data_IF_749430457385
#
_entry.id   IF_749430457385
#
_cell.length_a   1.000
_cell.length_b   1.000
_cell.length_c   1.000
_cell.angle_alpha   90.00
_cell.angle_beta   90.00
_cell.angle_gamma   90.00
#
_symmetry.space_group_name_H-M   'P 1'
#
loop_
_entity.id
_entity.type
_entity.pdbx_description
1 polymer ?
#
# COMPACT_ATOMS: atom_id res chain seq x y z
N UNK A 1 27.24 -0.04 3.14
CA UNK A 1 26.41 -0.01 4.40
C UNK A 1 26.29 1.68 4.99
N UNK A 2 24.99 2.37 5.49
CA UNK A 2 24.78 2.97 5.75
C UNK A 2 23.89 3.34 6.92
N UNK A 3 23.63 4.32 7.69
CA UNK A 3 23.11 4.46 8.87
C UNK A 3 22.51 6.31 9.22
N UNK A 4 21.70 6.23 9.01
CA UNK A 4 20.87 7.40 8.95
C UNK A 4 19.57 7.63 10.49
N UNK A 5 19.85 8.84 11.05
CA UNK A 5 18.60 9.38 11.53
C UNK A 5 18.34 11.03 10.74
N UNK A 6 17.05 11.11 11.64
CA UNK A 6 16.39 12.21 10.49
C UNK A 6 14.90 12.80 11.29
N UNK A 7 14.92 13.64 11.76
CA UNK A 7 13.44 14.28 12.23
C UNK A 7 12.89 15.13 11.12
N UNK A 8 11.81 14.88 10.99
CA UNK A 8 10.71 15.04 10.00
C UNK A 8 9.28 15.79 10.53
N UNK A 9 9.36 16.93 10.03
CA UNK A 9 7.49 18.10 10.35
C UNK A 9 6.57 17.69 9.06
N UNK A 10 5.56 17.06 8.93
CA UNK A 10 4.66 17.94 8.15
C UNK A 10 3.59 18.27 8.45
N UNK A 11 3.49 19.54 7.83
CA UNK A 11 2.32 20.39 7.92
C UNK A 11 0.75 19.58 7.73
N UNK A 12 -0.19 20.07 8.60
CA UNK A 12 -1.27 19.43 8.06
C UNK A 12 -1.76 19.85 6.44
N UNK A 13 -2.09 18.88 5.57
CA UNK A 13 -3.51 19.48 4.31
C UNK A 13 -4.12 20.20 4.61
N UNK A 14 -4.65 20.87 3.68
CA UNK A 14 -6.05 21.39 4.05
C UNK A 14 -7.01 20.10 4.67
N UNK A 15 -7.28 19.14 3.87
CA UNK A 15 -8.58 18.08 4.57
C UNK A 15 -8.16 17.18 5.49
N UNK A 16 -6.74 17.79 6.25
CA UNK A 16 -6.56 17.24 7.54
C UNK A 16 -6.73 18.28 8.57
N UNK A 17 -6.75 19.33 8.15
CA UNK A 17 -7.77 20.66 9.43
C UNK A 17 -9.22 20.54 9.41
N UNK A 18 -9.96 19.31 8.77
CA UNK A 18 -11.39 19.39 9.27
C UNK A 18 -11.80 18.09 10.42
N UNK A 19 -12.42 17.84 10.51
CA UNK A 19 -12.99 16.65 11.48
C UNK A 19 -13.85 16.24 10.86
N UNK A 20 -14.46 14.65 11.65
CA UNK A 20 -15.42 13.65 11.11
C UNK A 20 -16.83 14.31 10.76
N UNK A 21 -17.53 15.58 11.40
CA UNK A 21 -18.30 16.83 11.52
C UNK A 21 -18.29 17.57 9.96
N UNK A 22 -16.78 18.12 9.44
CA UNK A 22 -16.13 18.98 8.79
C UNK A 22 -15.94 20.14 9.17
N UNK A 23 -15.87 20.61 10.81
CA UNK A 23 -15.27 21.92 10.95
C UNK A 23 -13.95 21.46 10.77
N UNK A 24 -13.78 23.22 10.47
CA UNK A 24 -12.13 23.50 10.59
C UNK A 24 -11.60 23.67 12.07
N UNK A 25 -10.13 23.44 12.08
CA UNK A 25 -9.41 23.74 12.91
C UNK A 25 -7.75 23.62 12.92
N UNK A 26 -8.40 24.60 12.46
CA UNK A 26 -6.45 25.53 12.07
C UNK A 26 -5.66 25.21 13.35
N UNK A 27 -5.66 24.97 14.48
CA UNK A 27 -4.80 24.38 15.25
C UNK A 27 -4.10 23.26 15.09
N UNK A 28 -4.34 22.77 14.41
CA UNK A 28 -3.77 21.17 14.28
C UNK A 28 -1.90 21.01 14.24
N UNK A 29 -1.28 20.72 14.42
CA UNK A 29 -0.16 20.89 14.44
C UNK A 29 0.65 19.72 13.26
N UNK A 30 1.70 20.54 12.71
CA UNK A 30 2.47 19.05 11.93
C UNK A 30 2.36 17.50 12.93
N UNK A 31 2.43 17.18 12.31
CA UNK A 31 2.60 15.81 12.48
C UNK A 31 4.60 15.78 12.37
N UNK A 32 4.46 14.54 13.33
CA UNK A 32 6.35 14.84 13.54
C UNK A 32 6.59 13.35 13.25
N UNK A 33 7.34 13.32 13.21
CA UNK A 33 8.57 11.44 12.58
C UNK A 33 10.02 11.96 13.17
N UNK A 34 10.48 10.79 13.84
CA UNK A 34 11.90 10.47 13.85
C UNK A 34 12.01 9.40 13.23
N UNK A 35 13.03 9.00 12.51
CA UNK A 35 13.29 8.01 11.78
C UNK A 35 14.50 7.38 12.11
N UNK A 36 14.99 6.53 12.13
CA UNK A 36 16.11 5.70 12.75
C UNK A 36 16.36 4.52 11.18
N UNK A 37 17.17 4.66 10.62
CA UNK A 37 17.59 3.94 9.06
C UNK A 37 18.75 3.30 9.62
N UNK A 38 19.07 1.88 9.30
CA UNK A 38 20.17 0.89 8.85
C UNK A 38 20.20 -0.09 7.78
N UNK A 39 20.98 0.27 6.58
CA UNK A 39 20.86 -0.43 5.22
C UNK A 39 22.10 -0.45 4.88
N UNK A 40 22.17 -1.44 3.44
CA UNK A 40 23.32 -1.47 2.89
C UNK A 40 22.34 -2.01 1.74
N UNK A 41 23.92 -1.61 0.68
CA UNK A 41 23.36 -2.48 -0.88
C UNK A 41 24.79 -3.09 -1.05
N UNK A 42 24.67 -4.19 -1.73
CA UNK A 42 25.39 -5.33 -2.22
C UNK A 42 25.65 -5.52 -4.10
N UNK A 43 26.87 -5.09 -4.81
CA UNK A 43 26.61 -5.01 -5.87
C UNK A 43 27.31 -6.60 -6.44
N UNK A 44 26.56 -7.32 -6.90
CA UNK A 44 27.52 -8.76 -7.11
C UNK A 44 27.46 -9.00 -8.66
N UNK A 45 28.24 -10.41 -9.08
CA UNK A 45 27.86 -10.94 -10.41
C UNK A 45 27.28 -12.19 -10.47
N UNK A 46 26.23 -12.54 -10.63
CA UNK A 46 25.56 -13.81 -11.09
C UNK A 46 25.66 -14.33 -12.41
N UNK A 47 26.00 -15.48 -12.83
CA UNK A 47 26.23 -16.01 -14.27
C UNK A 47 26.84 -15.05 -15.25
N UNK A 48 27.80 -13.88 -14.59
CA UNK A 48 28.45 -12.72 -15.53
C UNK A 48 27.88 -11.57 -15.36
N UNK A 49 26.25 -11.67 -15.33
CA UNK A 49 25.43 -10.84 -15.22
C UNK A 49 25.38 -9.96 -13.77
N UNK A 50 25.40 -8.24 -13.71
CA UNK A 50 25.44 -7.74 -12.61
C UNK A 50 23.59 -8.02 -11.94
N UNK A 51 24.01 -7.64 -10.49
CA UNK A 51 23.17 -8.06 -9.78
C UNK A 51 23.43 -6.92 -8.90
N UNK A 52 22.38 -6.31 -7.94
CA UNK A 52 22.09 -5.20 -7.13
C UNK A 52 21.21 -5.57 -5.98
N UNK A 53 21.86 -6.09 -4.96
CA UNK A 53 21.14 -6.76 -3.48
C UNK A 53 21.24 -5.15 -2.97
N UNK A 54 19.93 -5.01 -2.04
CA UNK A 54 19.34 -3.50 -1.45
C UNK A 54 19.05 -4.39 -0.41
N UNK A 55 19.09 -3.74 1.07
CA UNK A 55 18.73 -4.18 2.37
C UNK A 55 18.32 -3.01 3.54
N UNK A 56 17.07 -2.74 4.24
CA UNK A 56 17.02 -1.26 4.97
C UNK A 56 16.32 -2.31 5.96
N UNK A 57 16.37 -1.68 7.51
CA UNK A 57 15.42 -1.79 8.58
C UNK A 57 15.55 -0.57 9.20
N UNK A 58 14.42 -0.18 9.27
CA UNK A 58 13.87 1.17 9.69
C UNK A 58 12.69 1.13 10.78
N UNK A 59 12.95 1.83 12.03
CA UNK A 59 11.97 2.05 13.01
C UNK A 59 11.67 3.81 12.70
N UNK A 60 10.49 4.37 12.79
CA UNK A 60 10.04 5.69 12.94
C UNK A 60 9.37 6.07 13.94
N UNK A 61 9.75 6.99 15.01
CA UNK A 61 8.69 7.14 16.35
C UNK A 61 7.97 8.26 15.68
N UNK A 62 6.32 8.06 15.81
CA UNK A 62 5.12 9.47 15.23
C UNK A 62 5.19 10.05 16.71
N UNK A 63 4.50 11.23 16.70
CA UNK A 63 4.17 12.20 17.47
C UNK A 63 2.94 13.13 16.60
N UNK A 64 2.35 13.28 17.53
CA UNK A 64 1.76 14.70 17.01
C UNK A 64 0.41 13.71 15.79
N UNK A 65 0.21 12.91 15.88
CA UNK A 65 -0.85 11.96 14.57
C UNK A 65 -1.90 13.02 14.83
N UNK A 66 -2.41 13.08 13.90
CA UNK A 66 -3.93 13.05 13.35
C UNK A 66 -4.82 12.09 12.98
N UNK A 67 -5.28 11.37 13.77
CA UNK A 67 -5.75 9.77 13.57
C UNK A 67 -6.77 10.39 12.44
N UNK A 68 -6.86 9.16 11.24
CA UNK A 68 -7.75 9.21 10.51
C UNK A 68 -8.88 7.78 10.25
N UNK A 69 -10.02 8.09 10.21
CA UNK A 69 -10.50 6.51 9.91
C UNK A 69 -10.79 6.09 8.18
N UNK A 70 -11.40 5.43 7.74
CA UNK A 70 -11.76 4.90 6.25
C UNK A 70 -13.24 4.29 6.45
N UNK A 71 -14.01 5.65 5.54
CA UNK A 71 -15.49 5.45 6.01
C UNK A 71 -15.29 5.01 4.10
N UNK A 72 -15.43 3.95 4.11
CA UNK A 72 -15.69 3.71 2.48
C UNK A 72 -14.78 3.33 2.15
N UNK A 73 -14.17 4.50 1.00
CA UNK A 73 -13.13 4.67 0.11
C UNK A 73 -12.57 6.12 0.69
N UNK A 74 -13.20 7.10 1.44
CA UNK A 74 -12.82 8.57 1.83
C UNK A 74 -12.29 8.51 3.05
N UNK A 75 -10.76 8.89 3.16
CA UNK A 75 -10.17 9.42 4.71
C UNK A 75 -10.98 10.39 5.28
N UNK A 76 -11.57 10.40 6.48
CA UNK A 76 -12.03 11.36 7.66
C UNK A 76 -11.01 11.25 8.33
N UNK A 77 -10.62 12.62 8.86
CA UNK A 77 -9.67 12.62 10.05
C UNK A 77 -9.89 13.16 10.85
N UNK A 78 -9.89 12.92 12.43
CA UNK A 78 -10.22 13.58 13.35
C UNK A 78 -10.17 14.77 14.08
N UNK A 79 -8.98 15.89 13.03
CA UNK A 79 -9.26 17.44 12.99
C UNK A 79 -7.84 17.88 14.34
N UNK A 80 -7.83 16.45 14.79
CA UNK A 80 -6.77 16.82 16.37
C UNK A 80 -5.41 16.04 16.38
N UNK A 81 -4.51 16.68 17.06
CA UNK A 81 -3.11 15.51 17.36
C UNK A 81 -3.40 14.88 18.36
N UNK A 82 -4.19 13.84 18.53
CA UNK A 82 -4.56 12.88 19.39
C UNK A 82 -3.85 11.47 19.23
N UNK A 83 -2.94 11.42 18.85
CA UNK A 83 -2.32 10.55 18.84
C UNK A 83 -0.31 10.10 18.47
N UNK A 84 0.02 8.92 19.17
CA UNK A 84 1.46 8.77 18.79
C UNK A 84 1.69 7.83 18.14
N UNK A 85 2.22 6.90 17.71
CA UNK A 85 2.69 5.64 16.69
C UNK A 85 4.40 5.60 16.65
N UNK A 86 3.96 4.53 16.09
CA UNK A 86 5.48 4.02 15.36
C UNK A 86 4.99 3.54 13.65
N UNK A 87 6.46 2.87 12.94
CA UNK A 87 6.32 2.45 12.11
C UNK A 87 7.70 1.36 12.07
N UNK A 88 7.48 0.34 11.83
CA UNK A 88 8.90 -1.10 12.03
C UNK A 88 8.89 -1.68 10.85
N UNK A 89 9.84 -1.83 10.49
CA UNK A 89 9.92 -2.90 8.80
C UNK A 89 11.64 -3.25 8.69
N UNK A 90 11.50 -3.91 7.81
CA UNK A 90 12.70 -4.41 7.03
C UNK A 90 12.17 -5.03 5.14
N UNK A 91 12.56 -3.90 4.94
CA UNK A 91 12.71 -4.35 3.31
C UNK A 91 14.06 -5.04 2.78
N UNK A 92 13.66 -5.83 1.49
CA UNK A 92 14.54 -6.34 0.74
C UNK A 92 14.44 -6.02 -0.71
N UNK A 93 15.48 -5.39 -1.46
CA UNK A 93 15.45 -5.41 -3.00
C UNK A 93 16.32 -6.01 -3.33
N UNK A 94 16.12 -7.22 -4.36
CA UNK A 94 16.89 -7.25 -5.32
C UNK A 94 16.71 -6.96 -6.90
N UNK A 95 17.60 -6.18 -7.69
CA UNK A 95 17.76 -5.88 -9.14
C UNK A 95 18.93 -6.47 -10.15
N UNK A 96 18.89 -6.58 -10.89
CA UNK A 96 19.42 -7.46 -11.93
C UNK A 96 18.98 -8.18 -13.35
N UNK A 97 19.96 -8.25 -13.49
CA UNK A 97 19.71 -8.72 -15.03
C UNK A 97 19.58 -10.27 -15.08
N UNK A 98 18.12 -10.91 -14.96
CA UNK A 98 17.91 -12.59 -14.71
C UNK A 98 18.50 -12.99 -16.28
N UNK A 99 17.84 -12.27 -17.08
CA UNK A 99 17.84 -12.51 -18.80
C UNK A 99 19.03 -11.33 -19.14
N UNK A 100 19.63 -11.44 -20.14
CA UNK A 100 21.01 -10.74 -20.71
C UNK A 100 20.41 -9.68 -21.21
N UNK A 101 20.78 -8.48 -21.02
CA UNK A 101 20.13 -6.77 -21.35
C UNK A 101 18.56 -6.79 -21.26
N UNK A 102 18.05 -7.46 -20.34
CA UNK A 102 16.87 -7.33 -19.52
C UNK A 102 16.72 -7.02 -18.19
N UNK A 103 16.67 -5.90 -17.55
CA UNK A 103 16.31 -5.63 -16.00
C UNK A 103 15.18 -6.05 -15.14
N UNK A 104 15.20 -6.46 -14.30
CA UNK A 104 14.05 -7.01 -13.41
C UNK A 104 14.53 -7.17 -12.04
N UNK A 105 13.18 -6.97 -11.42
CA UNK A 105 13.71 -6.63 -10.28
C UNK A 105 12.78 -7.82 -9.32
N UNK A 106 12.82 -8.48 -7.92
CA UNK A 106 12.22 -8.43 -6.75
C UNK A 106 12.15 -7.99 -5.55
N UNK A 107 11.23 -7.65 -4.65
CA UNK A 107 11.10 -6.64 -3.61
C UNK A 107 10.11 -7.34 -3.02
N UNK A 108 10.72 -7.38 -1.88
CA UNK A 108 9.66 -7.85 -0.07
C UNK A 108 9.82 -6.80 0.64
N UNK A 109 9.24 -6.26 1.57
CA UNK A 109 8.53 -5.65 2.70
C UNK A 109 7.70 -5.96 3.85
N UNK A 110 8.90 -6.10 5.02
CA UNK A 110 7.72 -6.58 6.01
C UNK A 110 7.53 -5.52 6.94
N UNK A 111 6.46 -4.70 7.34
CA UNK A 111 6.26 -3.62 7.91
C UNK A 111 5.08 -4.19 9.20
N UNK A 112 5.04 -3.21 10.09
CA UNK A 112 4.40 -3.10 10.94
C UNK A 112 3.98 -1.67 11.76
N UNK A 113 3.28 -1.18 11.49
CA UNK A 113 2.91 0.04 12.07
C UNK A 113 1.31 0.42 12.91
N UNK A 114 2.09 0.97 13.24
CA UNK A 114 0.78 1.35 15.14
C UNK A 114 0.32 2.53 15.29
N UNK A 115 -0.67 2.93 16.13
CA UNK A 115 -0.92 4.13 16.79
C UNK A 115 -1.44 4.04 18.00
N UNK A 116 -1.47 4.92 18.78
CA UNK A 116 -2.15 4.63 20.55
C UNK A 116 -3.49 6.24 20.35
N UNK A 117 -4.05 5.99 20.76
CA UNK A 117 -4.93 7.33 20.34
C UNK A 117 -5.64 7.48 21.45
N UNK A 118 -5.50 9.24 22.20
CA UNK A 118 -5.85 9.53 23.41
C UNK A 118 -6.77 9.65 23.69
N UNK A 119 -7.84 9.02 25.19
CA UNK A 119 -9.06 8.95 25.44
C UNK A 119 -9.22 7.92 24.22
N UNK A 120 -8.83 6.78 23.68
CA UNK A 120 -9.59 5.92 22.66
C UNK A 120 -10.78 4.71 23.76
N UNK A 121 -11.12 5.11 25.02
CA UNK A 121 -11.18 3.98 25.68
C UNK A 121 -12.68 3.59 25.29
N UNK A 122 -12.75 1.88 25.69
CA UNK A 122 -14.04 1.41 25.22
C UNK A 122 -14.53 0.83 26.55
N UNK A 123 -16.17 1.30 27.07
CA UNK A 123 -17.07 0.18 27.49
C UNK A 123 -17.24 -0.73 27.39
N UNK A 124 -16.84 -1.87 28.14
CA UNK A 124 -17.33 -3.19 28.73
C UNK A 124 -18.06 -3.06 29.82
N UNK A 125 -19.11 -4.06 29.43
CA UNK A 125 -20.70 -3.86 30.27
C UNK A 125 -20.54 -5.61 30.89
N UNK A 126 -20.35 -5.78 31.90
CA UNK A 126 -20.43 -6.83 32.52
C UNK A 126 -21.77 -7.04 33.33
N UNK A 127 -22.66 -7.72 32.79
CA UNK A 127 -23.83 -7.95 33.34
C UNK A 127 -23.43 -9.27 34.32
N UNK A 128 -23.47 -8.23 35.74
CA UNK A 128 -22.89 -9.65 37.14
C UNK A 128 -23.97 -10.21 37.62
N UNK A 129 -25.28 -9.54 37.87
CA UNK A 129 -26.12 -9.71 38.49
C UNK A 129 -27.50 -9.07 38.53
N UNK A 130 -28.58 -9.83 38.60
CA UNK A 130 -30.13 -10.06 38.85
C UNK A 130 -30.57 -10.04 40.27
N UNK A 131 -30.61 -8.68 40.85
CA UNK A 131 -30.73 -9.34 41.98
C UNK A 131 -32.46 -9.49 41.89
N UNK A 132 -33.12 -10.87 42.57
CA UNK A 132 -34.53 -11.31 42.44
C UNK A 132 -35.42 -10.26 42.72
N UNK A 133 -34.76 -9.98 44.04
CA UNK A 133 -35.81 -8.98 44.86
C UNK A 133 -36.25 -7.36 44.25
N UNK A 134 -35.17 -6.60 43.54
CA UNK A 134 -35.32 -5.63 42.90
C UNK A 134 -35.61 -5.88 41.79
N UNK A 135 -35.65 -7.13 41.19
CA UNK A 135 -35.73 -6.75 39.46
C UNK A 135 -34.99 -5.81 38.90
N UNK A 136 -33.70 -5.47 39.53
CA UNK A 136 -32.92 -4.19 39.04
C UNK A 136 -31.50 -5.05 38.38
N UNK A 137 -30.87 -4.41 37.15
CA UNK A 137 -29.61 -4.79 36.64
C UNK A 137 -28.71 -4.20 36.45
N UNK A 138 -27.54 -4.67 37.95
CA UNK A 138 -27.05 -3.88 38.20
C UNK A 138 -25.49 -4.28 37.13
N UNK A 139 -25.49 -2.81 36.33
CA UNK A 139 -24.47 -2.86 35.21
C UNK A 139 -22.98 -2.49 35.54
N UNK A 140 -22.26 -3.16 35.90
CA UNK A 140 -20.85 -3.22 35.74
C UNK A 140 -19.96 -2.76 34.68
N UNK A 141 -19.79 -1.52 34.54
CA UNK A 141 -18.53 -1.30 33.12
C UNK A 141 -17.71 -0.59 33.72
N UNK A 142 -16.28 -1.48 33.04
CA UNK A 142 -15.43 -1.70 33.16
C UNK A 142 -14.97 -0.54 31.86
N UNK A 143 -13.47 0.72 31.78
CA UNK A 143 -13.25 1.33 30.54
C UNK A 143 -11.89 0.34 30.27
N UNK A 144 -12.11 0.20 29.16
CA UNK A 144 -10.97 -0.78 28.38
C UNK A 144 -10.13 -0.05 27.29
N UNK A 145 -8.58 0.49 27.58
CA UNK A 145 -7.55 1.12 26.74
C UNK A 145 -7.42 0.19 25.63
N UNK A 146 -7.70 0.45 24.31
CA UNK A 146 -6.95 -0.57 23.56
C UNK A 146 -5.19 -0.74 22.97
N UNK A 147 -4.75 0.78 23.50
CA UNK A 147 -3.47 0.97 23.40
C UNK A 147 -2.83 0.98 21.71
N UNK A 148 -1.85 0.58 21.64
CA UNK A 148 -1.48 0.20 20.43
C UNK A 148 -2.35 -0.49 19.05
N UNK A 149 -2.98 0.27 18.30
CA UNK A 149 -3.85 -0.31 17.10
C UNK A 149 -3.16 -0.18 16.36
N UNK A 150 -3.44 -1.27 14.74
CA UNK A 150 -3.26 -1.21 13.89
C UNK A 150 -3.22 -0.37 12.99
N UNK A 151 -2.85 0.95 12.46
CA UNK A 151 -3.10 1.94 11.74
C UNK A 151 -3.43 1.45 10.44
N UNK A 152 -4.10 1.89 9.71
CA UNK A 152 -5.22 1.77 8.47
C UNK A 152 -4.39 1.44 7.09
N UNK A 153 -2.87 2.06 6.97
CA UNK A 153 -1.75 1.02 6.42
C UNK A 153 -1.10 0.37 6.48
N UNK A 154 -1.50 -0.19 7.86
CA UNK A 154 -0.53 -1.63 8.31
C UNK A 154 -0.59 -2.87 7.52
N UNK A 155 0.20 -3.42 6.31
CA UNK A 155 0.57 -4.21 5.61
C UNK A 155 1.48 -5.03 5.67
N UNK A 156 1.15 -6.05 6.46
CA UNK A 156 2.35 -6.49 7.13
C UNK A 156 3.34 -7.36 6.00
N UNK A 157 3.19 -8.07 4.51
CA UNK A 157 3.66 -8.62 4.04
C UNK A 157 3.28 -7.33 2.55
N UNK A 158 4.23 -6.44 1.85
CA UNK A 158 4.24 -6.26 0.46
C UNK A 158 5.40 -7.10 -0.35
N UNK A 159 5.04 -7.62 -1.52
CA UNK A 159 5.57 -8.44 -2.49
C UNK A 159 5.68 -7.86 -3.91
N UNK A 160 6.83 -7.38 -4.64
CA UNK A 160 6.75 -6.77 -5.39
C UNK A 160 7.63 -7.84 -6.51
N UNK A 161 7.12 -8.10 -8.09
CA UNK A 161 7.99 -8.58 -8.61
C UNK A 161 7.79 -7.91 -10.07
N UNK A 162 8.88 -7.82 -10.86
CA UNK A 162 8.73 -7.11 -12.32
C UNK A 162 9.89 -8.41 -12.91
N UNK A 163 9.46 -9.11 -13.68
CA UNK A 163 10.67 -10.04 -15.15
C UNK A 163 10.43 -9.45 -15.92
N UNK A 164 11.57 -9.35 -16.94
CA UNK A 164 11.64 -9.13 -18.52
C UNK A 164 12.48 -10.06 -19.28
N UNK A 165 12.08 -10.63 -20.48
CA UNK A 165 12.57 -11.18 -21.17
C UNK A 165 12.50 -10.75 -22.33
N UNK A 166 13.48 -11.24 -23.69
CA UNK A 166 13.22 -11.82 -24.80
C UNK A 166 12.30 -12.96 -25.16
N UNK A 167 11.96 -12.90 -26.28
CA UNK A 167 11.53 -14.12 -27.24
C UNK A 167 12.97 -14.85 -27.57
N UNK A 168 13.51 -15.62 -27.19
CA UNK A 168 14.15 -16.60 -27.88
C UNK A 168 14.59 -16.79 -29.30
N UNK A 169 15.55 -16.36 -30.05
CA UNK A 169 15.56 -15.88 -31.01
C UNK A 169 15.40 -14.61 -31.43
N UNK A 170 14.52 -14.13 -31.13
CA UNK A 170 14.23 -12.37 -31.07
C UNK A 170 14.10 -11.52 -30.54
N UNK A 171 15.20 -11.09 -30.39
CA UNK A 171 15.19 -9.49 -30.31
C UNK A 171 14.28 -8.55 -30.10
N UNK A 172 13.76 -8.66 -31.14
CA UNK A 172 12.58 -7.61 -31.72
C UNK A 172 11.35 -7.85 -30.92
N UNK A 173 11.34 -8.88 -29.79
CA UNK A 173 9.78 -9.15 -28.84
C UNK A 173 10.53 -9.44 -27.52
N UNK A 174 9.59 -8.76 -26.50
CA UNK A 174 9.79 -8.76 -25.74
C UNK A 174 8.66 -9.23 -24.55
N UNK A 175 8.83 -9.86 -23.33
CA UNK A 175 7.45 -10.47 -22.62
C UNK A 175 8.35 -9.61 -21.54
N UNK A 176 7.24 -9.11 -20.87
CA UNK A 176 7.69 -8.78 -19.09
C UNK A 176 6.03 -9.20 -18.46
N UNK A 177 6.30 -9.91 -17.11
CA UNK A 177 5.36 -10.55 -15.87
C UNK A 177 5.53 -9.22 -14.99
N UNK A 178 4.41 -9.10 -14.17
CA UNK A 178 4.53 -8.83 -12.93
C UNK A 178 3.47 -9.01 -12.21
N UNK A 179 3.92 -9.24 -10.73
CA UNK A 179 3.81 -9.82 -9.41
C UNK A 179 3.46 -9.14 -8.51
N UNK A 180 2.55 -8.59 -8.11
CA UNK A 180 1.69 -7.81 -6.68
C UNK A 180 1.39 -9.11 -5.80
N UNK A 181 1.72 -8.53 -4.49
CA UNK A 181 1.27 -9.43 -3.61
C UNK A 181 0.99 -8.77 -2.40
N UNK A 182 -0.06 -8.24 -1.50
CA UNK A 182 -0.33 -7.91 0.04
C UNK A 182 -0.71 -8.06 0.19
N UNK A 183 -0.44 -8.42 2.06
CA UNK A 183 -2.12 -8.68 3.13
C UNK A 183 -3.10 -7.76 3.44
N UNK A 184 -3.56 -7.75 3.50
CA UNK A 184 -5.02 -7.40 3.93
C UNK A 184 -5.07 -5.94 4.68
N UNK A 185 -5.37 -4.97 4.50
CA UNK A 185 -5.35 -3.68 4.98
C UNK A 185 -6.14 -4.01 6.88
N UNK A 186 -6.29 -3.49 7.46
CA UNK A 186 -7.02 -3.21 8.55
C UNK A 186 -8.17 -2.85 8.03
N UNK A 187 -9.23 -3.25 8.64
CA UNK A 187 -10.79 -2.32 7.94
C UNK A 187 -11.72 -2.42 9.13
N UNK A 188 -12.77 -2.08 9.47
CA UNK A 188 -14.09 -2.16 10.38
C UNK A 188 -15.38 -1.71 9.69
N UNK A 189 -16.19 -1.60 11.35
CA UNK A 189 -17.85 -0.71 10.63
C UNK A 189 -17.43 0.82 10.93
N UNK A 190 -17.79 1.66 10.17
CA UNK A 190 -17.57 2.63 11.14
C UNK A 190 -18.40 3.75 11.93
N UNK A 191 -19.29 2.76 12.61
CA UNK A 191 -20.32 3.26 13.55
C UNK A 191 -19.37 2.71 14.96
N UNK A 192 -18.01 2.30 14.41
CA UNK A 192 -17.27 1.56 16.18
C UNK A 192 -16.12 2.64 16.13
N UNK A 193 -16.05 2.48 17.88
CA UNK A 193 -14.48 2.73 17.97
C UNK A 193 -13.28 2.12 17.52
N UNK A 194 -12.81 2.78 16.80
CA UNK A 194 -11.42 1.93 16.09
C UNK A 194 -10.53 1.43 16.23
N UNK A 195 -10.64 1.29 17.75
CA UNK A 195 -9.69 -0.05 18.45
C UNK A 195 -10.54 -1.23 18.13
N UNK A 196 -12.08 -1.47 17.61
CA UNK A 196 -12.38 -2.75 17.34
C UNK A 196 -12.26 -3.34 15.63
N UNK A 197 -11.45 -2.20 14.65
CA UNK A 197 -11.26 -2.34 14.18
C UNK A 197 -10.22 -3.64 13.53
N UNK A 198 -10.55 -4.82 14.15
CA UNK A 198 -9.41 -6.09 13.86
C UNK A 198 -9.42 -6.60 12.97
N UNK A 199 -10.47 -6.29 11.95
CA UNK A 199 -10.80 -7.23 10.58
C UNK A 199 -10.07 -6.21 9.62
N UNK A 200 -9.91 -7.44 8.21
CA UNK A 200 -8.56 -7.22 7.46
C UNK A 200 -9.13 -7.32 6.41
N UNK A 201 -9.14 -6.77 5.43
CA UNK A 201 -9.35 -6.76 3.82
C UNK A 201 -8.83 -8.28 3.54
N UNK A 202 -9.25 -8.72 2.21
CA UNK A 202 -8.71 -9.83 2.06
C UNK A 202 -7.13 -9.50 0.85
N UNK A 203 -6.31 -10.54 1.08
CA UNK A 203 -4.89 -10.00 0.53
C UNK A 203 -5.12 -9.53 -1.37
N UNK A 204 -4.24 -8.90 -1.31
CA UNK A 204 -4.41 -8.10 -2.76
C UNK A 204 -3.53 -8.70 -3.16
N UNK A 205 -4.17 -9.24 -4.82
CA UNK A 205 -3.09 -9.71 -5.71
C UNK A 205 -3.32 -9.82 -6.85
N UNK A 206 -2.30 -9.67 -7.89
CA UNK A 206 -2.43 -9.52 -8.93
C UNK A 206 -1.10 -9.70 -9.97
N UNK A 207 -1.73 -10.51 -10.98
CA UNK A 207 -0.36 -10.58 -12.42
C UNK A 207 -0.81 -9.93 -13.33
N UNK A 208 0.09 -9.28 -14.03
CA UNK A 208 0.21 -8.39 -15.22
C UNK A 208 1.11 -9.60 -16.42
N UNK A 209 0.62 -9.12 -17.48
CA UNK A 209 1.31 -9.86 -18.57
C UNK A 209 1.74 -9.27 -19.89
N UNK A 210 2.73 -8.36 -20.44
CA UNK A 210 2.77 -7.83 -21.54
C UNK A 210 3.77 -8.35 -22.55
N UNK A 211 3.54 -8.01 -23.94
CA UNK A 211 4.36 -8.41 -24.81
C UNK A 211 4.62 -6.91 -25.70
N UNK A 212 5.58 -6.29 -25.76
CA UNK A 212 6.29 -6.06 -26.86
C UNK A 212 7.08 -6.12 -28.21
N UNK A 213 6.65 -5.06 -29.13
CA UNK A 213 7.35 -5.58 -30.29
C UNK A 213 7.84 -4.15 -31.09
N UNK A 214 9.08 -4.76 -31.13
CA UNK A 214 10.00 -3.44 -32.03
C UNK A 214 9.43 -3.23 -33.39
N UNK A 215 8.77 -2.09 -33.39
CA UNK A 215 8.35 -1.56 -34.98
C UNK A 215 9.30 -0.86 -35.90
N UNK A 216 10.29 0.02 -35.09
CA UNK A 216 11.16 0.32 -35.62
C UNK A 216 12.73 0.50 -34.91
N UNK A 217 13.77 0.35 -35.78
CA UNK A 217 15.11 0.53 -35.07
C UNK A 217 15.88 0.88 -35.84
N UNK A 218 15.95 2.33 -35.18
CA UNK A 218 16.59 3.69 -36.58
C UNK A 218 18.46 2.98 -36.73
N UNK A 219 19.16 2.24 -35.63
CA UNK A 219 19.92 2.07 -35.83
C UNK A 219 20.35 1.07 -37.37
N UNK A 220 19.22 0.47 -38.13
CA UNK A 220 19.12 -0.06 -39.52
C UNK A 220 19.50 0.74 -40.55
N UNK A 221 20.32 0.45 -40.99
CA UNK A 221 20.94 1.53 -42.40
C UNK A 221 19.59 1.85 -43.29
N UNK A 222 18.36 1.46 -43.83
CA UNK A 222 17.03 1.56 -44.28
C UNK A 222 16.90 2.69 -43.85
N UNK A 223 16.61 2.43 -42.37
CA UNK A 223 15.83 3.39 -41.48
C UNK A 223 16.54 4.94 -41.87
N UNK A 224 18.14 5.27 -41.53
CA UNK A 224 18.85 6.54 -41.79
C UNK A 224 18.93 6.67 -42.14
N UNK A 225 18.34 6.09 -43.54
CA UNK A 225 18.21 7.41 -45.43
C UNK A 225 17.36 7.49 -45.40
N UNK A 226 15.88 7.31 -44.79
CA UNK A 226 14.90 7.86 -44.98
C UNK A 226 14.46 9.01 -44.05
N UNK A 227 14.16 10.14 -45.07
CA UNK A 227 13.86 11.57 -44.28
C UNK A 227 12.83 11.67 -43.40
N UNK A 228 12.16 10.93 -43.33
CA UNK A 228 10.93 10.70 -42.22
C UNK A 228 11.48 10.21 -40.73
N UNK A 229 12.16 8.68 -41.21
CA UNK A 229 12.00 7.79 -40.33
C UNK A 229 13.76 8.03 -39.85
N UNK A 230 14.19 8.63 -40.24
CA UNK A 230 15.53 8.79 -39.34
C UNK A 230 15.83 9.72 -38.16
N UNK A 231 14.30 10.42 -38.14
CA UNK A 231 14.29 11.28 -36.95
C UNK A 231 13.84 10.40 -35.64
N UNK A 232 13.66 9.03 -35.67
CA UNK A 232 13.24 8.21 -34.96
C UNK A 232 14.07 7.01 -34.37
N UNK A 233 14.64 7.22 -32.99
CA UNK A 233 15.80 5.80 -32.78
C UNK A 233 14.79 4.44 -32.38
N UNK A 234 13.92 4.45 -31.82
CA UNK A 234 13.04 2.90 -31.67
C UNK A 234 11.44 3.19 -31.55
N UNK A 235 11.01 2.91 -32.18
CA UNK A 235 9.33 2.37 -31.76
C UNK A 235 8.59 1.23 -31.47
N UNK A 236 8.51 0.84 -30.24
CA UNK A 236 7.59 0.06 -29.66
C UNK A 236 6.15 -0.14 -29.52
N UNK A 237 5.85 -0.94 -29.81
CA UNK A 237 4.13 -1.32 -29.81
C UNK A 237 3.88 -2.63 -28.48
N UNK A 238 3.56 -2.10 -27.74
CA UNK A 238 2.94 -3.28 -26.48
C UNK A 238 1.20 -3.57 -25.89
N UNK A 239 1.21 -4.80 -26.05
CA UNK A 239 -0.22 -4.94 -25.75
C UNK A 239 0.19 -5.49 -24.02
N UNK A 240 -0.47 -4.98 -23.29
CA UNK A 240 -0.66 -5.44 -21.74
C UNK A 240 -1.92 -6.46 -21.18
N UNK A 241 -1.93 -7.17 -20.68
CA UNK A 241 -2.94 -7.78 -19.94
C UNK A 241 -2.95 -7.37 -18.23
N UNK A 242 -4.04 -6.10 -17.96
CA UNK A 242 -3.35 -5.90 -16.42
C UNK A 242 -4.60 -7.42 -15.70
N UNK A 243 -3.65 -7.56 -14.25
CA UNK A 243 -4.78 -8.76 -13.48
C UNK A 243 -5.18 -9.91 -14.45
N UNK A 244 -4.32 -10.44 -14.77
CA UNK A 244 -4.53 -11.65 -15.86
C UNK A 244 -5.35 -12.76 -15.20
N UNK A 245 -5.24 -12.97 -14.16
CA UNK A 245 -5.98 -14.18 -13.68
C UNK A 245 -7.57 -13.90 -13.12
N UNK A 246 -7.95 -12.14 -13.15
CA UNK A 246 -9.21 -11.83 -13.02
C UNK A 246 -9.55 -12.08 -11.40
N UNK A 247 -8.38 -11.73 -10.53
CA UNK A 247 -9.12 -11.97 -9.14
C UNK A 247 -10.06 -10.27 -8.68
N UNK A 248 -10.93 -10.58 -8.18
CA UNK A 248 -11.56 -9.55 -7.48
C UNK A 248 -10.88 -9.11 -6.29
N UNK A 249 -10.14 -8.06 -5.99
CA UNK A 249 -9.10 -7.36 -5.30
C UNK A 249 -10.02 -6.62 -4.26
N UNK A 250 -10.55 -6.71 -3.28
CA UNK A 250 -11.35 -5.38 -2.64
C UNK A 250 -10.28 -4.16 -1.85
N UNK A 251 -11.06 -2.91 -2.13
CA UNK A 251 -10.57 -2.20 -1.41
C UNK A 251 -11.10 -1.58 0.05
N UNK A 252 -12.12 -1.60 -0.19
CA UNK A 252 -12.82 -1.29 1.26
C UNK A 252 -14.48 -1.93 1.30
N UNK A 253 -14.93 -2.59 2.48
CA UNK A 253 -16.24 -2.36 2.28
C UNK A 253 -17.25 -1.26 2.68
N UNK A 254 -18.30 -1.34 1.88
CA UNK A 254 -19.42 -0.43 2.56
C UNK A 254 -20.38 -1.45 2.91
N UNK A 255 -21.09 -0.35 4.18
CA UNK A 255 -21.67 -1.07 5.55
C UNK A 255 -23.12 -0.29 5.09
N UNK A 256 -23.61 -1.32 5.21
CA UNK A 256 -25.18 -1.29 5.10
C UNK A 256 -25.85 -2.24 6.39
N UNK A 257 -26.93 -1.62 6.88
CA UNK A 257 -28.05 -1.48 8.09
C UNK A 257 -29.09 -2.01 7.20
N UNK A 258 -30.10 -3.33 7.63
CA UNK A 258 -30.79 -3.62 7.54
C UNK A 258 -32.06 -2.47 8.69
N UNK A 259 -33.46 -3.35 8.35
CA UNK A 259 -34.21 -2.93 9.46
C UNK A 259 -34.22 -3.36 10.43
N UNK A 260 -33.89 -4.23 10.93
CA UNK A 260 -33.16 -5.13 12.17
C UNK A 260 -32.13 -4.27 12.94
N UNK A 261 -31.67 -3.60 12.35
CA UNK A 261 -29.83 -2.56 12.87
C UNK A 261 -29.00 -3.91 12.39
N UNK A 262 -28.90 -4.65 11.36
CA UNK A 262 -27.91 -6.00 11.50
C UNK A 262 -27.22 -5.45 10.33
N UNK A 263 -25.64 -5.57 10.51
CA UNK A 263 -24.99 -4.24 9.61
C UNK A 263 -24.26 -5.41 8.73
N UNK A 264 -24.62 -5.28 7.40
CA UNK A 264 -23.73 -5.95 6.46
C UNK A 264 -22.08 -5.44 5.70
N UNK A 265 -21.27 -6.42 5.41
CA UNK A 265 -20.64 -5.51 4.80
C UNK A 265 -20.32 -5.97 3.25
N UNK A 266 -20.48 -5.16 2.56
CA UNK A 266 -20.52 -5.74 0.87
C UNK A 266 -19.19 -4.61 0.44
N UNK A 267 -18.34 -5.94 -0.03
CA UNK A 267 -17.51 -5.51 -0.85
C UNK A 267 -17.23 -4.57 -2.15
N UNK A 268 -16.36 -3.95 -1.68
CA UNK A 268 -15.90 -2.79 -3.16
C UNK A 268 -14.34 -3.05 -3.72
N UNK A 269 -14.85 -3.54 -4.90
CA UNK A 269 -13.57 -4.18 -5.84
C UNK A 269 -12.65 -3.36 -6.79
N UNK A 270 -11.57 -3.14 -6.46
CA UNK A 270 -10.53 -2.69 -7.87
C UNK A 270 -11.51 -3.54 -9.40
N UNK A 271 -10.59 -2.95 -10.32
CA UNK A 271 -11.14 -2.96 -11.36
C UNK A 271 -10.42 -4.48 -11.83
N UNK A 272 -11.29 -5.33 -12.47
CA UNK A 272 -10.80 -6.83 -12.71
C UNK A 272 -10.00 -6.41 -14.25
N UNK A 273 -9.81 -7.61 -15.04
CA UNK A 273 -9.33 -7.57 -16.30
C UNK A 273 -9.23 -6.63 -17.10
N UNK A 274 -7.82 -6.04 -17.55
CA UNK A 274 -7.56 -5.00 -18.41
C UNK A 274 -6.68 -5.55 -19.72
N UNK A 275 -7.52 -4.43 -20.59
CA UNK A 275 -6.27 -4.36 -22.16
C UNK A 275 -5.62 -3.02 -21.72
N UNK A 276 -4.39 -3.12 -22.06
CA UNK A 276 -3.63 -2.18 -22.65
C UNK A 276 -2.92 -1.84 -23.62
N UNK A 277 -3.32 -0.94 -24.48
CA UNK A 277 -2.31 -0.83 -25.67
C UNK A 277 -0.98 0.93 -25.32
N UNK A 278 0.25 0.09 -25.50
CA UNK A 278 0.93 1.20 -25.49
C UNK A 278 2.09 1.33 -26.64
N UNK A 279 1.77 2.61 -27.08
CA UNK A 279 3.16 2.48 -28.14
C UNK A 279 4.22 3.67 -27.55
N UNK A 280 5.39 3.34 -27.54
CA UNK A 280 6.88 4.10 -26.92
C UNK A 280 7.43 4.41 -28.47
N UNK A 281 7.55 5.71 -28.68
CA UNK A 281 8.35 6.52 -29.70
C UNK A 281 9.93 7.33 -28.88
N UNK A 282 10.68 6.90 -29.38
CA UNK A 282 12.24 7.31 -28.91
C UNK A 282 12.47 8.80 -30.37
N UNK A 283 12.93 9.61 -29.95
CA UNK A 283 13.54 10.39 -31.19
C UNK A 283 15.03 10.47 -31.04
#
# INVERSE_FOLDING_TARGET
FRAAIGAYDQPPFYRELRDLEGNLHPEVLAQRSIHYVIGGDYNFKWWDRPFKFVSEIYYKQLYDLNPYELDNVRIRYFGENSGAGYAAGIDFRLNGEFVKDAESWISLSLLSTKENIDNDFVYTVDTTYIDPEQNEYILDSTQVYPGFIPRPTDQFINFGMFFQDYIPGNENFKVHLNFLFGTGLPTGPPDHVRSRDTLRLSPYRRVDIGFSALLLNGAKQKIRESKVWSNFETIWISLEVFNLLGVSNEVSYTWVKDINNTVYAVPNYLTGRRLNLKLNVRF
#
